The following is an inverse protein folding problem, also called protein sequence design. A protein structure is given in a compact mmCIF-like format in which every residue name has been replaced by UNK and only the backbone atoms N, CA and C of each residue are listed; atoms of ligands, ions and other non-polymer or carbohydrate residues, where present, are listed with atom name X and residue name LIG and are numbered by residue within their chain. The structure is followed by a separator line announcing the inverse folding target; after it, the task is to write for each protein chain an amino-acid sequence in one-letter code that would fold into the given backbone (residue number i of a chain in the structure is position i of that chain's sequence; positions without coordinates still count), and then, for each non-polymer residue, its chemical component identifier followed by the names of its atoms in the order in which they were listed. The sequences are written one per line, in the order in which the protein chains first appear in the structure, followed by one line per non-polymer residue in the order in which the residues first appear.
data_IF_311457791515
#
_entry.id   IF_311457791515
#
_cell.length_a   1.000
_cell.length_b   1.000
_cell.length_c   1.000
_cell.angle_alpha   90.00
_cell.angle_beta   90.00
_cell.angle_gamma   90.00
#
_symmetry.space_group_name_H-M   'P 1'
#
loop_
_entity.id
_entity.type
_entity.pdbx_description
1 polymer ?
#
# COMPACT_ATOMS: atom_id res chain seq x y z
N UNK A 1 -12.81 12.21 18.12
CA UNK A 1 -12.86 12.54 16.39
C UNK A 1 -11.06 12.54 16.28
N UNK A 2 -10.38 11.98 15.36
CA UNK A 2 -9.24 11.97 14.59
C UNK A 2 -8.68 12.85 13.66
N UNK A 3 -7.35 13.35 13.61
CA UNK A 3 -7.01 14.57 12.36
C UNK A 3 -6.38 13.91 11.67
N UNK A 4 -6.47 13.91 10.08
CA UNK A 4 -5.68 12.85 9.86
C UNK A 4 -5.28 13.93 8.19
N UNK A 5 -4.30 13.39 7.83
CA UNK A 5 -3.42 13.90 6.35
C UNK A 5 -3.59 13.61 5.55
N UNK A 6 -4.11 13.28 4.31
CA UNK A 6 -4.67 12.58 3.05
C UNK A 6 -3.49 12.69 1.72
N UNK A 7 -2.57 12.59 1.87
CA UNK A 7 -1.61 12.35 0.56
C UNK A 7 -2.48 11.69 -0.85
N UNK A 8 -2.04 12.48 -1.82
CA UNK A 8 -2.68 12.27 -2.81
C UNK A 8 -1.90 12.46 -3.61
N UNK A 9 -0.14 11.35 -3.84
CA UNK A 9 0.86 11.39 -4.83
C UNK A 9 -0.26 11.17 -6.57
N UNK A 10 0.63 12.19 -7.25
CA UNK A 10 -0.49 12.02 -8.96
C UNK A 10 0.86 11.79 -9.68
N UNK A 11 0.94 11.42 -10.73
CA UNK A 11 1.87 11.69 -11.86
C UNK A 11 0.85 12.32 -12.93
N UNK A 12 0.59 13.19 -14.15
CA UNK A 12 -0.32 13.39 -14.53
C UNK A 12 -2.06 14.09 -14.01
N UNK A 13 -3.07 13.17 -14.69
CA UNK A 13 -4.44 13.15 -14.17
C UNK A 13 -4.44 12.07 -12.77
N UNK A 14 -5.67 12.55 -12.15
CA UNK A 14 -6.01 12.08 -11.25
C UNK A 14 -7.42 11.18 -11.92
N UNK A 15 -7.87 10.39 -11.77
CA UNK A 15 -9.00 9.28 -12.62
C UNK A 15 -10.31 10.13 -12.23
N UNK A 16 -11.33 9.94 -12.76
CA UNK A 16 -12.78 10.63 -12.37
C UNK A 16 -13.80 9.04 -10.98
N UNK A 17 -13.35 7.97 -11.36
CA UNK A 17 -13.48 6.86 -10.44
C UNK A 17 -12.85 7.76 -8.92
N UNK A 18 -11.31 8.09 -8.37
CA UNK A 18 -11.16 8.27 -7.75
C UNK A 18 -11.41 9.09 -7.05
N UNK A 19 -12.41 10.14 -7.74
CA UNK A 19 -13.19 11.58 -7.02
C UNK A 19 -14.01 11.27 -6.10
N UNK A 20 -15.02 10.35 -6.15
CA UNK A 20 -15.86 9.95 -4.74
C UNK A 20 -15.53 9.93 -3.21
N UNK A 21 -14.26 9.07 -3.75
CA UNK A 21 -13.11 8.51 -2.30
C UNK A 21 -12.30 9.87 -1.95
N UNK A 22 -12.06 10.53 -2.75
CA UNK A 22 -10.86 12.43 -2.33
C UNK A 22 -11.94 12.40 -1.57
N UNK A 23 -13.00 12.78 -2.50
CA UNK A 23 -13.69 14.00 -1.79
C UNK A 23 -14.68 13.60 -0.57
N UNK A 24 -15.00 12.51 -0.09
CA UNK A 24 -15.42 12.16 1.02
C UNK A 24 -14.76 10.65 1.58
N UNK A 25 -13.44 10.84 2.10
CA UNK A 25 -12.71 10.05 2.44
C UNK A 25 -13.04 9.51 3.83
N UNK A 26 -13.55 10.31 4.46
CA UNK A 26 -13.88 9.98 5.99
C UNK A 26 -15.36 11.05 5.94
N UNK A 27 -16.53 10.58 6.60
CA UNK A 27 -17.93 11.05 7.41
C UNK A 27 -17.52 11.78 8.94
N UNK A 28 -16.62 10.86 9.69
CA UNK A 28 -16.48 10.64 11.05
C UNK A 28 -15.66 11.32 11.89
N UNK A 29 -14.24 12.09 10.50
CA UNK A 29 -13.09 12.51 11.00
C UNK A 29 -12.70 13.71 10.11
N UNK A 30 -11.66 14.52 10.74
CA UNK A 30 -11.06 15.42 9.75
C UNK A 30 -10.02 14.94 9.29
N UNK A 31 -10.09 15.59 7.66
CA UNK A 31 -9.26 14.84 6.68
C UNK A 31 -8.49 16.63 6.13
N UNK A 32 -7.59 16.34 5.79
CA UNK A 32 -6.65 17.83 5.42
C UNK A 32 -6.29 16.95 3.94
N UNK A 33 -6.49 17.13 2.82
CA UNK A 33 -6.03 16.63 1.71
C UNK A 33 -5.21 17.07 1.31
N UNK A 34 -3.76 16.91 0.69
CA UNK A 34 -3.31 17.57 -0.19
C UNK A 34 -2.10 16.83 -1.47
N UNK A 35 -2.70 17.50 -2.31
CA UNK A 35 -1.75 16.43 -3.77
C UNK A 35 -0.49 16.68 -3.79
N UNK A 36 0.37 15.95 -4.67
CA UNK A 36 1.30 16.55 -5.08
C UNK A 36 1.79 15.87 -6.52
N UNK A 37 2.44 16.35 -7.49
CA UNK A 37 2.74 16.14 -8.53
C UNK A 37 4.03 15.86 -9.02
N UNK A 38 4.77 14.54 -9.38
CA UNK A 38 5.92 14.44 -9.19
C UNK A 38 6.64 13.31 -10.48
N UNK A 39 7.46 13.55 -11.74
CA UNK A 39 7.91 12.18 -12.12
C UNK A 39 8.65 11.10 -11.20
N UNK A 40 9.19 11.31 -10.02
CA UNK A 40 9.51 10.76 -9.09
C UNK A 40 8.71 10.03 -8.22
N UNK A 41 7.88 8.70 -8.64
CA UNK A 41 7.16 8.55 -7.69
C UNK A 41 7.45 8.88 -6.12
N UNK A 42 8.36 7.68 -5.69
CA UNK A 42 9.01 7.69 -3.82
C UNK A 42 9.67 9.44 -3.83
N UNK A 43 9.88 10.27 -4.70
CA UNK A 43 10.32 11.55 -3.98
C UNK A 43 9.17 12.35 -3.67
N UNK A 44 7.72 12.01 -4.71
CA UNK A 44 6.76 12.83 -4.49
C UNK A 44 5.91 12.37 -2.72
N UNK A 45 6.14 10.64 -2.83
CA UNK A 45 5.74 10.75 -1.46
C UNK A 45 6.55 10.88 -0.47
N UNK A 46 7.89 11.39 -0.24
CA UNK A 46 8.52 11.98 0.60
C UNK A 46 8.71 13.16 1.14
N UNK A 47 7.87 14.07 -0.41
CA UNK A 47 7.32 15.50 -0.39
C UNK A 47 6.16 15.39 0.48
N UNK A 48 5.09 14.36 0.32
CA UNK A 48 3.98 14.44 1.09
C UNK A 48 3.92 14.11 2.12
N UNK A 49 5.23 13.47 2.68
CA UNK A 49 5.76 12.80 3.99
C UNK A 49 5.71 13.58 4.78
N UNK A 50 6.88 14.60 4.34
CA UNK A 50 7.58 16.00 5.06
C UNK A 50 6.98 16.63 5.04
N UNK A 51 5.59 17.00 4.69
CA UNK A 51 4.69 18.02 4.28
C UNK A 51 3.45 17.32 5.59
N UNK A 52 3.76 16.28 5.89
CA UNK A 52 2.70 15.81 7.21
C UNK A 52 3.43 15.93 8.35
N UNK A 53 4.81 15.76 8.40
CA UNK A 53 5.38 15.68 9.35
C UNK A 53 5.94 17.47 9.81
N UNK A 54 5.94 17.97 8.92
CA UNK A 54 5.72 19.63 9.40
C UNK A 54 4.37 19.69 10.00
N UNK A 55 3.51 19.48 9.26
CA UNK A 55 1.58 19.70 9.95
C UNK A 55 1.31 18.94 11.23
N UNK A 56 2.53 18.14 11.72
CA UNK A 56 2.00 16.91 12.37
C UNK A 56 1.68 17.62 13.72
N UNK A 57 2.51 18.67 15.06
CA UNK A 57 1.95 19.09 15.61
C UNK A 57 1.07 20.49 15.72
N UNK A 58 1.34 21.03 14.39
CA UNK A 58 0.67 21.90 14.55
C UNK A 58 -1.29 21.86 13.80
N UNK A 59 -1.33 21.30 13.47
CA UNK A 59 -2.83 20.31 13.24
C UNK A 59 -2.93 19.27 13.86
N UNK A 60 -2.24 18.78 14.89
CA UNK A 60 -2.46 17.74 15.88
C UNK A 60 -2.86 16.46 15.43
N UNK A 61 -2.04 16.12 13.79
CA UNK A 61 -2.18 14.86 13.05
C UNK A 61 -1.69 13.86 13.83
N UNK A 62 -2.92 13.09 13.88
CA UNK A 62 -3.41 11.23 14.55
C UNK A 62 -2.70 10.26 13.66
N UNK A 63 -3.07 10.23 12.33
CA UNK A 63 -3.23 9.87 11.38
C UNK A 63 -2.52 10.32 10.13
N UNK A 64 -1.82 9.29 9.17
CA UNK A 64 -1.32 9.69 8.22
C UNK A 64 -1.87 8.67 7.18
N UNK A 65 -2.91 9.08 5.88
CA UNK A 65 -3.07 8.12 4.55
C UNK A 65 -2.88 8.41 3.72
N UNK A 66 -2.79 7.72 3.07
CA UNK A 66 -2.34 7.71 1.61
C UNK A 66 -3.45 7.33 0.19
N UNK A 67 -3.64 8.22 -0.90
CA UNK A 67 -4.64 7.34 -1.95
C UNK A 67 -3.71 7.51 -3.32
N UNK A 68 -3.94 6.36 -4.14
CA UNK A 68 -3.39 7.01 -5.14
C UNK A 68 -4.50 7.45 -6.38
N UNK A 69 -3.79 8.11 -7.02
CA UNK A 69 -4.74 8.90 -8.06
C UNK A 69 -5.27 8.14 -9.19
N UNK A 70 -5.21 7.19 -8.96
CA UNK A 70 -5.60 5.75 -9.91
C UNK A 70 -6.14 4.82 -9.30
N UNK A 71 -6.90 4.93 -8.35
CA UNK A 71 -7.44 4.23 -7.12
C UNK A 71 -9.12 4.26 -7.16
N UNK A 72 -9.98 4.13 -7.71
CA UNK A 72 -11.18 4.16 -7.20
C UNK A 72 -11.77 3.33 -6.12
N UNK A 73 -12.61 4.41 -4.95
CA UNK A 73 -12.96 3.50 -3.59
C UNK A 73 -14.17 4.17 -3.51
N UNK A 74 -14.96 3.50 -2.08
CA UNK A 74 -15.76 3.92 -1.58
C UNK A 74 -15.94 5.06 -0.84
N UNK A 75 -16.55 6.21 -0.76
CA UNK A 75 -16.65 7.02 0.26
C UNK A 75 -16.40 6.39 1.38
N UNK A 76 -15.83 7.65 2.83
CA UNK A 76 -15.62 6.83 4.02
C UNK A 76 -14.50 5.46 4.02
N UNK A 77 -13.83 4.90 3.00
CA UNK A 77 -12.84 4.31 3.28
C UNK A 77 -11.99 4.26 4.69
N UNK A 78 -11.59 5.92 5.18
CA UNK A 78 -10.84 5.81 5.81
C UNK A 78 -11.30 5.58 7.17
N UNK A 79 -12.66 5.78 7.61
CA UNK A 79 -13.73 5.08 8.71
C UNK A 79 -13.33 3.64 8.39
N UNK A 80 -13.44 2.84 7.53
CA UNK A 80 -12.88 1.36 7.33
C UNK A 80 -12.00 0.76 7.65
N UNK A 81 -11.38 1.95 7.25
CA UNK A 81 -9.99 1.47 8.06
C UNK A 81 -8.87 1.31 8.98
N UNK A 82 -9.57 2.76 9.97
CA UNK A 82 -9.74 2.99 11.06
C UNK A 82 -10.21 2.16 11.84
N UNK A 83 -11.38 1.67 11.58
CA UNK A 83 -11.86 0.05 12.44
C UNK A 83 -11.72 -1.01 11.98
N UNK A 84 -10.90 -1.27 11.32
CA UNK A 84 -9.91 -2.83 11.36
C UNK A 84 -8.42 -2.04 11.62
N UNK A 85 -7.81 -0.86 11.76
CA UNK A 85 -6.47 -0.39 12.41
C UNK A 85 -6.92 -0.77 13.96
N UNK A 86 -7.95 -0.22 14.44
CA UNK A 86 -8.23 -0.42 16.02
C UNK A 86 -8.75 -1.95 16.16
N UNK A 87 -9.00 -2.52 15.80
CA UNK A 87 -9.57 -4.00 15.77
C UNK A 87 -8.73 -4.93 16.31
N UNK A 88 -7.28 -4.89 15.03
CA UNK A 88 -6.62 -5.59 14.68
C UNK A 88 -5.19 -4.81 15.87
N UNK A 89 -5.41 -3.82 16.42
CA UNK A 89 -4.05 -2.95 16.94
C UNK A 89 -2.68 -2.72 16.33
N UNK A 90 -3.47 -2.66 15.05
CA UNK A 90 -1.85 -2.04 13.54
C UNK A 90 -1.39 -1.11 13.49
N UNK A 91 -0.37 -0.36 13.46
CA UNK A 91 0.88 0.52 13.29
C UNK A 91 0.48 0.78 11.94
N UNK A 92 0.43 0.15 10.97
CA UNK A 92 0.19 0.20 9.40
C UNK A 92 -1.37 -0.94 9.11
N UNK A 93 -1.78 0.02 8.62
CA UNK A 93 -3.08 -1.00 7.84
C UNK A 93 -2.88 -0.60 6.32
N UNK A 94 -3.15 -1.39 4.90
CA UNK A 94 -3.16 -1.20 4.14
C UNK A 94 -4.18 -1.91 3.03
N UNK A 95 -4.94 -1.42 2.24
CA UNK A 95 -5.80 -2.49 1.52
C UNK A 95 -5.34 -3.09 0.22
N UNK A 96 -5.64 -4.18 0.17
CA UNK A 96 -5.43 -4.84 -0.91
C UNK A 96 -5.40 -4.66 -2.12
N UNK A 97 -4.41 -3.98 -3.18
CA UNK A 97 -4.64 -3.96 -4.12
C UNK A 97 -3.94 -4.76 -5.48
N UNK A 98 -5.37 -4.75 -6.77
CA UNK A 98 -4.82 -5.55 -7.70
C UNK A 98 -3.70 -4.66 -8.37
N UNK A 99 -2.61 -5.35 -9.10
CA UNK A 99 -1.97 -4.60 -10.40
C UNK A 99 -2.65 -5.09 -11.27
N UNK A 100 -2.13 -4.18 -12.94
CA UNK A 100 -3.13 -3.54 -14.10
C UNK A 100 -2.69 -4.86 -14.39
N UNK A 101 -3.06 -6.12 -14.60
CA UNK A 101 -2.83 -7.31 -15.54
C UNK A 101 -3.85 -8.53 -15.45
N UNK A 102 -4.04 -9.07 -16.29
CA UNK A 102 -4.62 -10.50 -16.46
C UNK A 102 -4.60 -11.41 -15.38
N UNK A 103 -3.21 -11.24 -14.61
CA UNK A 103 -2.65 -12.85 -13.87
C UNK A 103 -3.45 -12.93 -12.78
N UNK A 104 -3.92 -11.47 -12.23
CA UNK A 104 -4.92 -11.85 -11.41
C UNK A 104 -3.76 -11.84 -9.69
N UNK A 105 -2.62 -11.04 -9.95
CA UNK A 105 -1.93 -10.49 -9.02
C UNK A 105 -1.91 -9.46 -8.04
N UNK A 106 -1.60 -8.96 -6.66
CA UNK A 106 -1.70 -7.97 -6.14
C UNK A 106 -0.67 -7.48 -5.52
N UNK A 107 -0.73 -6.46 -5.13
CA UNK A 107 0.73 -5.63 -4.98
C UNK A 107 1.00 -5.94 -2.83
N UNK A 108 -0.37 -7.00 -2.84
CA UNK A 108 0.31 -7.32 -1.41
C UNK A 108 1.51 -8.63 -1.99
N UNK A 109 2.22 -9.06 -1.03
CA UNK A 109 3.06 -9.68 -0.90
C UNK A 109 3.93 -10.42 0.44
N UNK A 110 4.69 -11.41 0.08
CA UNK A 110 5.42 -12.02 1.66
C UNK A 110 6.95 -12.14 1.31
N UNK A 111 7.74 -11.70 1.80
CA UNK A 111 9.08 -11.86 1.73
C UNK A 111 9.55 -12.88 3.02
N UNK A 112 10.25 -13.54 1.96
CA UNK A 112 11.31 -15.10 3.13
C UNK A 112 12.09 -13.99 3.87
N UNK A 113 12.48 -14.57 4.49
CA UNK A 113 13.57 -13.37 5.78
C UNK A 113 14.66 -14.15 5.09
N UNK A 114 15.07 -15.43 4.87
CA UNK A 114 16.61 -16.21 4.51
C UNK A 114 16.92 -16.01 2.93
N UNK A 115 15.66 -15.64 2.26
CA UNK A 115 16.58 -15.36 0.74
C UNK A 115 15.77 -14.48 0.09
N UNK A 116 15.05 -13.01 1.01
CA UNK A 116 14.71 -11.59 0.78
C UNK A 116 14.00 -11.85 -0.91
N UNK A 117 13.49 -12.97 -1.22
CA UNK A 117 12.60 -13.30 -2.61
C UNK A 117 11.61 -12.69 -1.45
N UNK A 118 10.94 -12.39 -2.93
CA UNK A 118 9.13 -11.75 -2.61
C UNK A 118 8.63 -12.23 -3.23
N UNK A 119 7.34 -12.93 -2.67
CA UNK A 119 6.45 -13.39 -3.86
C UNK A 119 4.56 -12.90 -3.51
N UNK A 120 4.41 -12.41 -4.73
CA UNK A 120 3.42 -11.31 -4.71
C UNK A 120 1.84 -12.65 -4.31
N UNK A 121 1.13 -12.13 -3.49
CA UNK A 121 -0.44 -13.20 -3.53
C UNK A 121 -1.26 -12.93 -4.43
N UNK A 122 -1.71 -13.79 -4.93
CA UNK A 122 -2.89 -14.14 -6.29
C UNK A 122 -4.33 -13.58 -5.58
N UNK A 123 -5.34 -12.81 -6.29
CA UNK A 123 -6.71 -13.04 -5.44
C UNK A 123 -7.41 -13.83 -5.36
N UNK A 124 -6.78 -15.36 -6.02
CA UNK A 124 -7.11 -16.38 -5.45
C UNK A 124 -6.72 -16.88 -3.74
N UNK A 125 -5.52 -16.54 -3.84
CA UNK A 125 -4.44 -16.43 -2.52
C UNK A 125 -5.25 -15.83 -1.25
N UNK A 126 -5.66 -14.28 -1.63
CA UNK A 126 -6.31 -13.40 -0.98
C UNK A 126 -7.39 -13.81 -0.45
N UNK A 127 -8.22 -14.34 -0.93
CA UNK A 127 -9.51 -14.83 -1.07
C UNK A 127 -9.57 -15.79 -0.09
N UNK A 128 -8.72 -16.73 -0.04
CA UNK A 128 -8.64 -17.48 1.03
C UNK A 128 -7.96 -16.97 2.45
N UNK A 129 -7.53 -16.05 2.73
CA UNK A 129 -7.19 -15.61 3.91
C UNK A 129 -8.18 -14.63 4.60
N UNK A 130 -8.01 -14.43 5.75
CA UNK A 130 -9.49 -13.52 7.05
C UNK A 130 -9.61 -12.22 5.50
N UNK A 131 -10.51 -11.76 6.08
CA UNK A 131 -10.37 -10.06 5.45
C UNK A 131 -9.76 -9.20 5.57
N UNK A 132 -9.03 -9.12 6.89
CA UNK A 132 -8.09 -8.61 7.34
C UNK A 132 -6.80 -9.45 7.77
N UNK A 133 -5.70 -9.21 7.87
CA UNK A 133 -4.45 -10.62 7.73
C UNK A 133 -3.54 -9.73 7.91
N UNK A 134 -2.33 -10.48 8.31
CA UNK A 134 -1.14 -10.27 8.85
C UNK A 134 -0.20 -11.16 8.61
N UNK A 135 0.74 -11.31 8.21
CA UNK A 135 2.21 -12.11 8.30
C UNK A 135 2.02 -13.39 8.15
N UNK A 136 1.27 -13.79 9.59
CA UNK A 136 1.03 -15.04 10.59
C UNK A 136 -0.01 -16.23 9.63
N UNK A 137 -1.15 -15.42 9.15
CA UNK A 137 -2.01 -15.98 8.48
C UNK A 137 -1.41 -16.86 7.25
N UNK A 138 -0.58 -15.95 6.45
CA UNK A 138 0.30 -16.32 4.91
C UNK A 138 1.14 -17.16 4.91
N UNK A 139 2.16 -17.08 6.07
CA UNK A 139 3.01 -18.35 6.39
C UNK A 139 4.54 -17.57 6.93
N UNK A 140 5.50 -17.99 7.12
CA UNK A 140 6.53 -17.40 7.34
C UNK A 140 7.32 -16.56 6.39
N UNK A 141 7.56 -15.19 7.03
CA UNK A 141 8.26 -14.35 6.33
C UNK A 141 7.79 -12.58 7.07
N UNK A 142 7.50 -11.35 6.08
CA UNK A 142 7.52 -10.64 6.61
C UNK A 142 6.47 -9.81 5.20
N UNK A 143 5.40 -9.45 5.89
CA UNK A 143 4.08 -8.94 5.02
C UNK A 143 4.15 -7.80 3.83
N UNK A 144 4.43 -7.66 2.96
CA UNK A 144 4.70 -6.77 1.84
C UNK A 144 3.34 -5.95 1.31
N UNK A 145 3.53 -4.73 1.63
CA UNK A 145 1.79 -3.99 1.87
C UNK A 145 1.85 -3.20 0.48
N UNK A 146 1.40 -2.41 -0.38
CA UNK A 146 0.86 -1.43 -0.87
C UNK A 146 0.82 -0.41 -0.48
N UNK A 147 1.24 1.13 -0.87
CA UNK A 147 1.41 2.41 -0.47
C UNK A 147 -0.15 3.12 -1.48
N UNK A 148 -0.78 2.11 -2.23
CA UNK A 148 -1.87 2.89 -3.13
C UNK A 148 -3.25 3.60 -1.96
N UNK A 149 -3.89 2.54 -0.97
CA UNK A 149 -4.46 2.95 -0.38
C UNK A 149 -4.20 2.61 0.76
N UNK A 150 -3.47 3.49 1.89
CA UNK A 150 -3.34 2.82 2.98
C UNK A 150 -3.29 4.05 3.92
N UNK A 151 -3.45 3.88 5.57
CA UNK A 151 -3.20 4.35 6.71
C UNK A 151 -2.49 4.01 7.74
N UNK A 152 -1.67 4.85 8.37
CA UNK A 152 -0.85 4.69 9.94
C UNK A 152 -0.84 5.16 10.99
N UNK A 153 -0.67 4.96 11.99
CA UNK A 153 -0.70 6.10 13.18
C UNK A 153 0.51 6.92 13.12
N UNK A 154 0.48 8.42 12.91
CA UNK A 154 1.02 9.05 12.81
C UNK A 154 1.81 9.79 13.87
N UNK A 155 0.73 9.32 15.45
CA UNK A 155 1.54 9.73 16.76
C UNK A 155 2.83 9.26 16.91
N UNK A 156 3.09 7.99 16.53
CA UNK A 156 4.21 7.10 16.81
C UNK A 156 5.58 7.82 16.48
N UNK A 157 7.10 7.40 17.47
CA UNK A 157 8.18 8.22 16.90
C UNK A 157 8.68 7.83 15.61
N UNK A 158 8.66 6.18 15.10
CA UNK A 158 8.93 5.75 14.09
C UNK A 158 8.66 6.38 12.76
N UNK A 159 7.57 7.34 12.70
CA UNK A 159 7.23 8.23 11.23
C UNK A 159 8.19 9.38 11.13
N UNK A 160 9.02 9.86 12.19
CA UNK A 160 10.28 10.61 11.86
C UNK A 160 11.63 9.77 11.29
N UNK A 161 11.70 8.89 10.75
CA UNK A 161 12.47 7.79 10.53
C UNK A 161 11.63 7.68 8.94
N UNK A 162 11.21 7.36 8.96
CA UNK A 162 10.57 6.74 7.85
C UNK A 162 10.59 7.30 6.11
N UNK A 163 10.46 7.12 5.28
CA UNK A 163 11.12 7.46 4.28
C UNK A 163 10.68 6.36 2.92
N UNK A 164 10.49 6.60 1.61
CA UNK A 164 10.29 5.87 0.74
C UNK A 164 11.93 6.12 -0.05
N UNK A 165 12.10 4.65 -0.90
CA UNK A 165 12.61 4.76 -2.13
C UNK A 165 12.61 3.60 -2.61
N UNK A 166 13.17 3.91 -3.78
CA UNK A 166 12.67 2.81 -4.77
C UNK A 166 14.24 2.08 -5.15
N UNK A 167 14.72 0.66 -4.98
CA UNK A 167 15.91 0.45 -5.04
C UNK A 167 16.30 -0.38 -6.20
N UNK A 168 16.95 0.21 -7.67
CA UNK A 168 16.86 -0.88 -8.63
C UNK A 168 18.38 -1.37 -8.75
N UNK A 169 18.85 -2.31 -9.19
CA UNK A 169 20.05 -2.81 -9.67
C UNK A 169 20.04 -4.18 -10.76
N UNK A 170 21.43 -3.77 -11.07
CA UNK A 170 21.23 -5.28 -12.28
C UNK A 170 22.10 -6.29 -11.68
N UNK A 171 21.76 -7.89 -11.50
CA UNK A 171 21.93 -9.06 -11.37
C UNK A 171 22.53 -9.72 -12.48
N UNK A 172 23.30 -10.84 -12.08
CA UNK A 172 23.83 -11.50 -12.58
C UNK A 172 23.21 -12.61 -12.28
N UNK A 173 22.64 -13.50 -13.48
CA UNK A 173 21.62 -14.53 -13.22
C UNK A 173 22.86 -16.10 -13.39
N UNK A 174 22.47 -16.92 -13.19
CA UNK A 174 23.46 -18.54 -13.28
C UNK A 174 23.66 -19.13 -14.96
N UNK A 175 23.01 -18.17 -15.48
CA UNK A 175 23.11 -18.65 -16.94
C UNK A 175 23.66 -17.54 -17.71
N UNK A 176 24.28 -16.82 -17.10
CA UNK A 176 25.58 -15.61 -17.17
C UNK A 176 24.43 -14.49 -18.03
N UNK A 177 23.33 -14.04 -18.08
CA UNK A 177 22.61 -13.45 -18.25
C UNK A 177 22.63 -12.25 -17.24
N UNK A 178 22.00 -10.81 -17.62
CA UNK A 178 22.04 -9.98 -16.78
C UNK A 178 20.28 -9.36 -16.75
N UNK A 179 20.06 -8.97 -15.22
CA UNK A 179 18.63 -8.84 -15.25
C UNK A 179 18.33 -7.12 -14.54
N UNK A 180 17.46 -6.70 -14.69
CA UNK A 180 17.38 -5.42 -13.72
C UNK A 180 15.97 -5.99 -12.86
N UNK A 181 16.69 -5.85 -11.36
CA UNK A 181 15.93 -6.12 -10.02
C UNK A 181 15.16 -4.99 -9.49
N UNK A 182 14.31 -4.62 -9.15
CA UNK A 182 13.91 -3.28 -8.72
C UNK A 182 12.87 -3.90 -7.33
N UNK A 183 13.18 -3.25 -6.45
CA UNK A 183 12.61 -2.76 -5.19
C UNK A 183 11.81 -2.08 -5.25
N UNK A 184 10.47 -1.60 -5.41
CA UNK A 184 9.83 -0.81 -4.99
C UNK A 184 9.82 0.09 -3.98
N UNK A 185 9.00 1.27 -3.77
CA UNK A 185 9.12 1.99 -2.45
C UNK A 185 8.51 1.77 -1.54
N UNK A 186 7.29 0.84 -2.15
CA UNK A 186 5.91 0.20 -0.74
C UNK A 186 6.84 -0.90 -0.10
N UNK A 187 6.94 -2.14 -0.72
CA UNK A 187 7.72 -3.11 -0.53
C UNK A 187 9.19 -2.89 0.24
N UNK A 188 9.84 -1.84 -0.03
CA UNK A 188 11.25 -1.03 0.75
C UNK A 188 10.55 -0.43 1.87
N UNK A 189 9.64 0.72 2.02
CA UNK A 189 8.78 0.62 3.27
C UNK A 189 8.32 -0.63 4.50
N UNK A 190 7.39 -1.31 3.45
CA UNK A 190 7.09 -2.64 4.13
C UNK A 190 8.47 -3.49 4.68
N UNK A 191 9.53 -3.76 4.13
CA UNK A 191 10.56 -4.10 4.34
C UNK A 191 11.52 -3.56 5.79
N UNK A 192 11.24 -2.45 5.70
CA UNK A 192 11.81 -1.55 6.62
C UNK A 192 10.83 -1.44 8.40
N UNK A 193 9.35 -1.63 7.57
CA UNK A 193 8.53 -1.83 8.78
C UNK A 193 8.83 -2.63 9.77
N UNK A 194 8.71 -4.04 8.85
CA UNK A 194 9.26 -5.37 9.31
C UNK A 194 10.28 -5.21 10.24
N UNK A 195 11.60 -4.64 9.84
CA UNK A 195 13.14 -4.74 10.77
C UNK A 195 12.71 -3.47 12.34
N UNK A 196 12.09 -3.03 12.04
CA UNK A 196 11.42 -2.40 12.81
C UNK A 196 10.44 -2.48 14.17
N UNK A 197 9.94 -3.90 13.60
CA UNK A 197 8.69 -5.04 14.37
C UNK A 197 7.64 -3.99 14.45
N UNK A 198 7.07 -3.36 13.41
CA UNK A 198 5.65 -2.58 13.43
C UNK A 198 4.61 -3.50 12.71
N UNK A 199 3.59 -3.61 13.45
CA UNK A 199 2.39 -4.32 13.25
C UNK A 199 1.61 -3.93 11.54
N UNK A 200 2.59 -4.64 11.11
CA UNK A 200 1.42 -4.05 9.51
C UNK A 200 0.69 -5.14 8.64
N UNK A 201 -0.51 -4.80 8.78
CA UNK A 201 -1.58 -5.68 8.08
C UNK A 201 -1.95 -5.05 6.86
N UNK A 202 -2.91 -6.05 6.41
CA UNK A 202 -3.37 -6.20 4.76
C UNK A 202 -4.51 -6.14 4.99
N UNK A 203 -5.93 -5.26 4.18
CA UNK A 203 -6.88 -6.21 4.57
C UNK A 203 -7.87 -5.89 2.76
N UNK A 204 -9.33 -6.53 2.84
CA UNK A 204 -9.99 -6.29 1.91
C UNK A 204 -11.49 -5.80 2.17
N UNK A 205 -11.39 -5.26 3.43
CA UNK A 205 -12.51 -4.60 4.10
C UNK A 205 -13.17 -3.54 3.18
N UNK A 206 -12.30 -2.57 2.58
CA UNK A 206 -11.89 -1.40 1.32
C UNK A 206 -12.58 -1.83 -0.13
N UNK A 207 -13.57 -1.70 -0.32
CA UNK A 207 -13.35 -2.51 -1.85
C UNK A 207 -12.87 -1.17 -3.02
N UNK A 208 -11.92 -1.59 -3.76
CA UNK A 208 -11.05 -0.60 -4.48
C UNK A 208 -11.46 -1.64 -5.79
N UNK A 209 -11.03 -0.36 -6.94
CA UNK A 209 -10.94 -0.63 -8.51
C UNK A 209 -9.39 -0.07 -8.38
N UNK A 210 -8.17 -0.33 -9.32
CA UNK A 210 -7.13 -0.41 -9.85
C UNK A 210 -7.29 -0.26 -11.10
N UNK A 211 -7.46 1.58 -12.02
CA UNK A 211 -7.11 1.83 -13.22
C UNK A 211 -6.46 1.33 -14.13
N UNK A 212 -6.21 1.51 -15.17
CA UNK A 212 -5.12 1.48 -15.83
C UNK A 212 -5.76 1.47 -17.24
N UNK A 213 -5.44 0.92 -18.17
CA UNK A 213 -6.24 0.33 -19.50
C UNK A 213 -7.11 -0.38 -19.46
N UNK A 214 -7.31 -1.07 -17.87
CA UNK A 214 -8.47 -1.72 -18.00
C UNK A 214 -8.40 -1.14 -16.22
N UNK A 215 -10.00 -1.95 -15.64
CA UNK A 215 -10.63 -1.78 -14.24
C UNK A 215 -10.08 -3.22 -13.40
N UNK A 216 -9.36 -3.07 -12.87
CA UNK A 216 -9.06 -4.43 -11.75
C UNK A 216 -9.41 -4.30 -10.27
N UNK A 217 -10.55 -5.00 -10.05
CA UNK A 217 -11.37 -5.25 -8.69
C UNK A 217 -10.72 -5.85 -7.55
N UNK A 218 -10.66 -5.58 -6.30
CA UNK A 218 -10.23 -6.59 -5.36
C UNK A 218 -11.52 -7.15 -4.55
N UNK A 219 -12.55 -6.68 -5.09
CA UNK A 219 -13.96 -7.53 -4.61
C UNK A 219 -14.44 -9.02 -4.83
N UNK A 220 -13.54 -9.54 -5.75
CA UNK A 220 -13.86 -10.95 -6.33
C UNK A 220 -12.61 -11.31 -6.54
N UNK A 221 -12.36 -12.84 -6.78
CA UNK A 221 -11.26 -13.69 -7.33
C UNK A 221 -11.51 -13.60 -8.71
N UNK A 222 -10.37 -13.51 -9.46
CA UNK A 222 -10.04 -13.26 -11.26
C UNK A 222 -8.48 -13.50 -11.34
N UNK A 223 -8.06 -13.31 -12.55
CA UNK A 223 -6.90 -13.52 -12.81
C UNK A 223 -6.99 -15.20 -13.40
N UNK A 224 -5.81 -15.03 -14.37
CA UNK A 224 -5.19 -17.03 -14.31
C UNK A 224 -4.52 -17.91 -13.73
N UNK A 225 -3.92 -16.79 -12.86
CA UNK A 225 -2.47 -17.30 -12.06
C UNK A 225 -3.53 -17.36 -10.50
N UNK A 226 -2.99 -19.15 -9.93
CA UNK A 226 -3.59 -19.32 -8.70
C UNK A 226 -2.42 -19.41 -7.68
N UNK A 227 -1.42 -18.98 -8.30
CA UNK A 227 -0.01 -18.88 -7.25
C UNK A 227 0.74 -17.59 -8.20
N UNK A 228 1.44 -16.95 -7.58
CA UNK A 228 2.90 -16.62 -7.81
C UNK A 228 3.60 -17.22 -8.63
N UNK A 229 3.99 -17.79 -9.59
CA UNK A 229 5.31 -18.67 -9.79
C UNK A 229 6.62 -17.63 -10.43
N UNK A 230 6.33 -16.24 -10.28
CA UNK A 230 7.09 -15.64 -10.44
C UNK A 230 7.68 -15.76 -12.12
N UNK A 231 8.83 -14.99 -11.94
CA UNK A 231 9.71 -14.78 -13.59
C UNK A 231 10.24 -16.42 -13.76
N UNK A 232 9.70 -17.75 -14.12
CA UNK A 232 10.25 -19.00 -13.70
C UNK A 232 10.19 -19.06 -15.07
N UNK A 233 10.90 -18.15 -16.27
CA UNK A 233 11.87 -18.53 -17.29
C UNK A 233 13.26 -18.08 -17.36
#
# INVERSE_FOLDING_TARGET
MKSIFLAVPHYGAIVPEALPSLAMASEKHRVSLQTSGASLLAHNFNILWGTALNQRKPKALTHFAMHHADIGGPTNWIDTLLEEMEKVGADVISTVIPIKDARGLTSTGIQDRDTLHIRRLTMAEVFKLPVTFAAHDIGKGDLMVNTGLWLCDFTQPWVEEAYFEIRDRIVAKNNGCFQANVLPEDWNFSGWAARKGLKVWATRAVKVTHHGNAAFRNDHVWGEWQTDIGDAK
#
